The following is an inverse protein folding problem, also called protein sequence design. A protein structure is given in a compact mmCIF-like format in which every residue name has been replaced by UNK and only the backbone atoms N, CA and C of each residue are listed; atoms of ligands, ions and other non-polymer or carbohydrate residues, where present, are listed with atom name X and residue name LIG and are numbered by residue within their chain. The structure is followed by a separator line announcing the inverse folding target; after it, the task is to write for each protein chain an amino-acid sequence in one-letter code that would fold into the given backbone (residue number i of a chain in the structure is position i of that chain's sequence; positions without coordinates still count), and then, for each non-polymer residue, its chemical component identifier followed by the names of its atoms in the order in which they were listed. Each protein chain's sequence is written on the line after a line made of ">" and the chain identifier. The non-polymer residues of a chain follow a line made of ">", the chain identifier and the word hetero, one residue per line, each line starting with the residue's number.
data_IF_358963063937
#
_entry.id   IF_358963063937
#
_cell.length_a   1.000
_cell.length_b   1.000
_cell.length_c   1.000
_cell.angle_alpha   90.00
_cell.angle_beta   90.00
_cell.angle_gamma   90.00
#
_symmetry.space_group_name_H-M   'P 1'
#
loop_
_entity.id
_entity.type
_entity.pdbx_description
1 polymer ?
#
# COMPACT_ATOMS: atom_id res chain seq x y z
N UNK A 1 -17.08 -18.47 -3.11
CA UNK A 1 -17.42 -17.67 -2.09
C UNK A 1 -16.56 -16.29 -1.77
N UNK A 2 -15.24 -16.52 -2.32
CA UNK A 2 -14.45 -15.53 -1.79
C UNK A 2 -14.74 -14.18 -2.52
N UNK A 3 -14.79 -14.34 -4.13
CA UNK A 3 -15.19 -13.34 -5.05
C UNK A 3 -16.42 -12.25 -4.12
N UNK A 4 -17.19 -13.17 -4.26
CA UNK A 4 -18.36 -12.49 -3.36
C UNK A 4 -18.54 -11.75 -2.21
N UNK A 5 -17.25 -12.08 -1.01
CA UNK A 5 -17.02 -12.05 -0.27
C UNK A 5 -16.13 -11.03 -0.44
N UNK A 6 -15.23 -10.55 -0.92
CA UNK A 6 -15.03 -9.12 -1.51
C UNK A 6 -15.51 -8.15 -2.07
N UNK A 7 -16.53 -8.68 -2.92
CA UNK A 7 -17.50 -7.59 -4.04
C UNK A 7 -18.51 -7.17 -3.15
N UNK A 8 -19.33 -7.82 -1.78
CA UNK A 8 -19.29 -7.58 -0.98
C UNK A 8 -18.66 -6.44 0.27
N UNK A 9 -17.92 -6.72 0.74
CA UNK A 9 -16.90 -6.12 1.67
C UNK A 9 -16.82 -4.41 0.89
N UNK A 10 -16.46 -4.88 -0.63
CA UNK A 10 -15.90 -3.11 -1.56
C UNK A 10 -17.10 -2.77 -1.49
N UNK A 11 -18.49 -2.97 -1.61
CA UNK A 11 -19.97 -2.55 -1.90
C UNK A 11 -20.68 -1.47 -0.65
N UNK A 12 -20.16 -2.39 0.92
CA UNK A 12 -20.45 -2.16 2.00
C UNK A 12 -19.32 -0.83 2.24
N UNK A 13 -18.39 -0.78 2.20
CA UNK A 13 -17.12 0.03 1.94
C UNK A 13 -17.30 1.33 1.12
N UNK A 14 -17.71 1.10 0.16
CA UNK A 14 -18.50 1.76 -0.72
C UNK A 14 -20.11 3.10 0.40
N UNK A 15 -20.82 2.06 1.10
CA UNK A 15 -21.92 2.65 1.81
C UNK A 15 -21.57 2.85 2.38
N UNK A 16 -21.09 2.70 3.44
CA UNK A 16 -20.37 2.60 4.58
C UNK A 16 -19.09 2.75 5.01
N UNK A 17 -18.30 3.93 4.87
CA UNK A 17 -16.60 3.72 5.06
C UNK A 17 -16.60 3.39 6.36
N UNK A 18 -15.54 2.76 6.75
CA UNK A 18 -15.02 2.27 7.83
C UNK A 18 -14.89 3.75 8.88
N UNK A 19 -15.16 4.51 9.50
CA UNK A 19 -14.76 5.21 10.32
C UNK A 19 -13.17 5.28 10.80
N UNK A 20 -12.26 6.74 10.58
CA UNK A 20 -11.26 6.55 11.47
C UNK A 20 -11.24 6.08 12.69
N UNK A 21 -12.53 6.50 13.53
CA UNK A 21 -12.62 6.09 15.12
C UNK A 21 -13.39 4.97 15.60
N UNK A 22 -12.88 3.82 14.38
CA UNK A 22 -13.62 2.55 14.94
C UNK A 22 -12.63 2.29 16.31
N UNK A 23 -13.27 1.56 17.16
CA UNK A 23 -12.93 0.76 18.53
C UNK A 23 -12.04 -0.01 18.01
N UNK A 24 -12.23 -1.05 17.06
CA UNK A 24 -11.43 -2.53 16.95
C UNK A 24 -10.00 -1.44 16.72
N UNK A 25 -10.08 -0.72 15.86
CA UNK A 25 -8.39 -0.07 15.41
C UNK A 25 -7.76 0.50 16.62
N UNK A 26 -8.38 1.08 17.27
CA UNK A 26 -8.07 1.75 18.74
C UNK A 26 -7.27 0.37 19.72
N UNK A 27 -8.17 -0.49 19.80
CA UNK A 27 -8.25 -1.54 20.50
C UNK A 27 -6.60 -2.28 19.95
N UNK A 28 -6.67 -2.67 18.37
CA UNK A 28 -5.17 -3.25 18.13
C UNK A 28 -4.11 -2.38 18.35
N UNK A 29 -4.35 -1.11 18.21
CA UNK A 29 -3.31 -0.07 18.56
C UNK A 29 -2.70 0.16 19.82
N UNK A 30 -3.91 -0.26 21.12
CA UNK A 30 -3.49 0.08 22.38
C UNK A 30 -2.97 -1.80 22.76
N UNK A 31 -3.46 -2.56 21.87
CA UNK A 31 -2.41 -3.72 22.13
C UNK A 31 -1.10 -4.07 21.75
N UNK A 32 -0.87 -3.08 20.40
CA UNK A 32 0.62 -3.16 19.79
C UNK A 32 1.48 -2.46 21.04
N UNK A 33 0.86 -0.96 21.25
CA UNK A 33 1.79 -0.43 22.07
C UNK A 33 1.85 -1.48 23.55
N UNK A 34 1.14 -1.94 23.97
CA UNK A 34 1.69 -2.49 25.06
C UNK A 34 2.35 -3.74 24.54
N UNK A 35 2.09 -4.52 23.65
CA UNK A 35 3.19 -5.31 23.55
C UNK A 35 4.51 -5.00 23.50
N UNK A 36 4.74 -3.85 22.41
CA UNK A 36 6.24 -2.54 22.75
C UNK A 36 6.47 -2.87 24.03
N UNK A 37 5.75 -2.21 24.75
CA UNK A 37 5.88 -1.68 26.46
C UNK A 37 6.29 -2.93 27.05
N UNK A 38 5.22 -4.18 26.80
CA UNK A 38 5.38 -5.47 27.65
C UNK A 38 6.77 -5.83 27.37
N UNK A 39 7.60 -6.28 25.74
CA UNK A 39 8.70 -7.18 25.41
C UNK A 39 9.92 -5.87 24.55
N UNK A 40 9.79 -4.82 24.98
CA UNK A 40 10.62 -3.91 24.65
C UNK A 40 11.49 -3.76 25.80
N UNK A 41 12.53 -4.53 26.23
CA UNK A 41 13.66 -4.98 26.87
C UNK A 41 15.14 -4.58 26.04
N UNK A 42 15.20 -3.85 24.88
CA UNK A 42 16.14 -3.48 24.37
C UNK A 42 17.16 -4.59 23.43
N UNK A 43 16.09 -5.91 23.12
CA UNK A 43 17.01 -6.62 22.22
C UNK A 43 16.11 -7.62 21.61
N UNK A 44 17.18 -7.61 20.38
CA UNK A 44 16.36 -7.99 18.87
C UNK A 44 15.82 -9.17 19.18
N UNK A 45 15.63 -10.11 20.25
CA UNK A 45 14.77 -10.97 20.13
C UNK A 45 13.81 -11.09 20.82
N UNK A 46 13.07 -10.38 21.32
CA UNK A 46 11.97 -9.94 21.85
C UNK A 46 11.28 -9.25 21.23
N UNK A 47 11.65 -8.93 19.98
CA UNK A 47 10.94 -8.29 18.53
C UNK A 47 10.36 -9.51 18.20
N UNK A 48 11.30 -10.59 17.89
CA UNK A 48 10.55 -11.58 17.03
C UNK A 48 9.49 -12.53 17.74
N UNK A 49 9.68 -12.04 19.40
CA UNK A 49 8.35 -13.30 20.13
C UNK A 49 7.48 -12.23 20.18
N UNK A 50 7.67 -11.05 20.25
CA UNK A 50 6.27 -9.80 20.06
C UNK A 50 5.25 -10.05 18.66
N UNK A 51 6.42 -9.73 18.13
CA UNK A 51 5.89 -10.31 16.50
C UNK A 51 4.62 -11.28 16.04
N UNK A 52 5.67 -12.49 16.51
CA UNK A 52 5.01 -13.88 16.41
C UNK A 52 3.82 -14.07 17.21
N UNK A 53 3.67 -13.65 18.63
CA UNK A 53 2.60 -13.70 19.31
C UNK A 53 1.43 -12.47 18.85
N UNK A 54 1.47 -11.53 18.35
CA UNK A 54 0.66 -10.28 18.10
C UNK A 54 -0.12 -10.90 16.60
N UNK A 55 0.66 -11.51 15.63
CA UNK A 55 -0.32 -12.25 14.64
C UNK A 55 -0.71 -13.56 15.07
N UNK A 56 0.01 -14.40 15.95
CA UNK A 56 -0.80 -15.62 16.18
C UNK A 56 -1.95 -14.88 17.56
N UNK A 57 -2.02 -13.89 17.96
CA UNK A 57 -3.35 -13.82 18.74
C UNK A 57 -4.72 -13.08 17.98
N UNK A 58 -4.37 -12.75 16.81
CA UNK A 58 -5.15 -12.33 15.67
C UNK A 58 -5.52 -12.82 14.60
N UNK A 59 -4.62 -13.70 14.04
CA UNK A 59 -4.61 -14.63 13.09
C UNK A 59 -5.33 -15.93 13.64
N UNK A 60 -4.98 -16.39 14.90
CA UNK A 60 -5.33 -17.95 15.32
C UNK A 60 -6.93 -18.45 15.60
N UNK A 61 -7.41 -16.93 16.00
CA UNK A 61 -8.36 -16.69 16.64
C UNK A 61 -9.73 -16.49 15.16
N UNK A 62 -9.23 -16.23 14.10
CA UNK A 62 -9.76 -15.52 13.01
C UNK A 62 -9.70 -17.23 11.78
N UNK A 63 -8.84 -17.29 12.22
CA UNK A 63 -8.74 -19.13 11.58
C UNK A 63 -9.67 -20.52 11.99
N UNK A 64 -9.54 -20.03 13.67
CA UNK A 64 -10.18 -21.08 14.22
C UNK A 64 -11.85 -20.85 14.15
N UNK A 65 -12.29 -19.49 14.26
CA UNK A 65 -13.88 -19.14 13.82
C UNK A 65 -14.06 -19.59 11.99
N UNK A 66 -13.43 -19.39 11.82
CA UNK A 66 -13.58 -19.61 9.90
C UNK A 66 -13.62 -21.33 9.71
N UNK A 67 -13.02 -21.82 10.63
CA UNK A 67 -12.53 -23.62 10.41
C UNK A 67 -13.43 -24.16 11.24
N UNK A 68 -14.15 -23.54 12.41
CA UNK A 68 -15.41 -23.67 13.44
C UNK A 68 -16.50 -24.04 12.51
N UNK A 69 -17.02 -22.46 12.06
CA UNK A 69 -17.94 -22.09 10.56
C UNK A 69 -18.31 -23.41 9.67
N UNK A 70 -16.88 -23.40 8.88
CA UNK A 70 -16.98 -24.44 8.17
C UNK A 70 -17.22 -26.29 8.60
N UNK A 71 -16.78 -26.51 10.01
CA UNK A 71 -17.11 -27.69 10.38
C UNK A 71 -18.59 -28.01 10.76
N UNK A 72 -19.11 -27.01 10.81
CA UNK A 72 -20.22 -27.10 11.17
C UNK A 72 -21.60 -26.56 10.11
N UNK A 73 -20.81 -26.79 8.93
CA UNK A 73 -21.71 -26.23 7.50
C UNK A 73 -22.38 -25.00 7.60
N UNK A 74 -22.01 -24.17 8.07
CA UNK A 74 -22.64 -22.80 8.24
C UNK A 74 -22.07 -21.79 7.48
N UNK A 75 -22.78 -22.14 6.07
CA UNK A 75 -21.88 -21.82 4.72
C UNK A 75 -21.94 -19.92 4.77
N UNK A 76 -23.30 -19.56 5.04
CA UNK A 76 -23.71 -18.45 5.41
C UNK A 76 -23.12 -17.35 6.28
N UNK A 77 -22.72 -18.36 7.53
CA UNK A 77 -21.91 -17.43 8.27
C UNK A 77 -20.45 -17.56 8.20
N UNK A 78 -19.71 -18.49 7.59
CA UNK A 78 -19.11 -18.31 7.09
C UNK A 78 -18.57 -17.18 6.13
N UNK A 79 -19.69 -16.80 5.60
CA UNK A 79 -19.67 -15.81 3.83
C UNK A 79 -19.66 -14.66 4.86
N UNK A 80 -20.79 -14.58 6.09
CA UNK A 80 -20.32 -13.23 6.80
C UNK A 80 -19.24 -13.36 7.57
N UNK A 81 -18.58 -14.30 7.82
CA UNK A 81 -17.22 -14.05 8.60
C UNK A 81 -15.96 -13.45 7.89
N UNK A 82 -16.39 -13.97 6.62
CA UNK A 82 -15.25 -13.59 5.63
C UNK A 82 -15.26 -12.00 5.02
N UNK A 83 -16.91 -11.59 4.91
CA UNK A 83 -17.18 -10.37 4.39
C UNK A 83 -16.34 -9.40 5.51
N UNK A 84 -16.90 -9.75 6.78
CA UNK A 84 -16.48 -9.09 8.22
C UNK A 84 -14.72 -8.68 8.25
N UNK A 85 -14.19 -9.79 8.47
CA UNK A 85 -12.48 -9.77 8.12
C UNK A 85 -12.05 -9.04 7.09
N UNK A 86 -12.41 -9.11 5.51
CA UNK A 86 -12.09 -8.79 4.58
C UNK A 86 -12.86 -6.42 4.73
N UNK A 87 -14.09 -6.58 5.32
CA UNK A 87 -13.93 -5.55 5.86
C UNK A 87 -13.36 -4.75 6.06
N UNK A 88 -12.91 -5.26 7.52
CA UNK A 88 -11.90 -4.64 8.84
C UNK A 88 -10.54 -4.10 8.63
N UNK A 89 -10.31 -5.40 7.55
CA UNK A 89 -8.93 -5.49 6.83
C UNK A 89 -8.92 -4.29 5.62
N UNK A 90 -9.81 -4.01 4.99
CA UNK A 90 -10.04 -2.91 4.36
C UNK A 90 -9.61 -1.51 4.68
N UNK A 91 -8.85 -0.83 4.42
CA UNK A 91 -8.85 0.57 5.07
C UNK A 91 -9.01 1.65 4.20
N UNK A 92 -9.12 1.32 2.34
CA UNK A 92 -9.21 2.39 1.40
C UNK A 92 -9.78 3.68 1.62
N UNK A 93 -11.24 3.77 2.24
CA UNK A 93 -11.89 4.67 2.09
C UNK A 93 -11.44 5.65 3.64
N UNK A 94 -10.58 5.61 4.48
CA UNK A 94 -10.17 6.33 5.51
C UNK A 94 -9.22 7.22 5.07
N UNK A 95 -8.73 7.37 4.03
CA UNK A 95 -7.73 7.84 3.34
C UNK A 95 -8.27 8.95 2.35
N UNK A 96 -9.41 8.38 1.33
CA UNK A 96 -9.60 9.00 -0.30
C UNK A 96 -10.33 10.51 0.21
N UNK A 97 -10.84 11.08 1.32
CA UNK A 97 -11.48 12.25 1.69
C UNK A 97 -10.20 13.52 1.67
N UNK A 98 -8.40 12.72 2.06
CA UNK A 98 -7.72 13.62 2.32
C UNK A 98 -7.52 13.88 1.36
N UNK A 99 -7.00 12.98 -0.05
CA UNK A 99 -6.89 13.02 -1.46
C UNK A 99 -7.62 13.79 -2.31
N UNK A 100 -9.26 13.56 -2.04
CA UNK A 100 -10.06 14.16 -2.98
C UNK A 100 -9.89 15.93 -2.30
N UNK A 101 -9.59 15.77 -0.99
CA UNK A 101 -10.12 17.41 -0.95
C UNK A 101 -8.84 18.19 -0.67
N UNK A 102 -7.48 17.58 -1.06
CA UNK A 102 -5.67 17.82 -1.79
C UNK A 102 -6.52 18.51 -3.18
N UNK A 103 -6.82 17.51 -3.91
CA UNK A 103 -7.36 17.33 -5.52
C UNK A 103 -8.41 18.60 -5.81
N UNK A 104 -8.91 18.80 -4.81
CA UNK A 104 -10.13 19.70 -4.97
C UNK A 104 -9.69 21.54 -4.52
N UNK A 105 -8.68 21.53 -3.45
CA UNK A 105 -8.03 22.61 -3.01
C UNK A 105 -7.31 23.16 -4.13
N UNK A 106 -6.41 22.21 -4.82
CA UNK A 106 -5.63 22.55 -5.89
C UNK A 106 -5.80 22.80 -7.35
N UNK A 107 -7.09 22.26 -7.67
CA UNK A 107 -7.70 22.33 -8.49
C UNK A 107 -8.52 23.90 -8.39
N UNK A 108 -8.69 24.38 -7.04
CA UNK A 108 -9.25 25.56 -7.37
C UNK A 108 -8.15 26.80 -7.04
N UNK A 109 -6.91 26.46 -6.87
CA UNK A 109 -5.81 27.36 -6.65
C UNK A 109 -5.33 27.92 -5.14
N UNK A 110 -6.29 26.70 -4.34
CA UNK A 110 -5.99 27.25 -2.71
C UNK A 110 -4.44 26.46 -2.59
N UNK A 111 -4.02 26.85 -2.57
CA UNK A 111 -2.34 25.75 -2.11
C UNK A 111 -2.21 25.90 -0.65
N UNK A 112 -2.71 27.17 -0.03
CA UNK A 112 -2.78 26.90 1.94
C UNK A 112 -3.59 25.87 2.40
N UNK A 113 -4.69 25.77 1.59
CA UNK A 113 -5.67 24.46 2.49
C UNK A 113 -4.74 23.10 1.79
N UNK A 114 -4.68 22.56 0.48
CA UNK A 114 -3.81 21.78 0.08
C UNK A 114 -2.80 21.17 1.15
N UNK A 115 -2.14 22.62 1.40
CA UNK A 115 -0.38 22.56 2.35
C UNK A 115 -1.22 21.75 4.01
N UNK A 116 -2.17 22.28 4.29
CA UNK A 116 -3.05 21.80 5.78
C UNK A 116 -3.81 20.75 5.72
N UNK A 117 -3.86 20.47 4.56
CA UNK A 117 -4.33 19.12 4.50
C UNK A 117 -3.79 17.81 4.16
N UNK A 118 -2.87 18.51 3.51
CA UNK A 118 -1.37 17.42 3.30
C UNK A 118 -0.50 17.02 4.27
N UNK A 119 -0.35 18.41 5.15
CA UNK A 119 0.16 18.16 6.43
C UNK A 119 -0.17 17.50 7.70
N UNK A 120 -1.78 17.54 7.90
CA UNK A 120 -2.41 16.62 8.96
C UNK A 120 -2.83 15.06 8.05
N UNK A 121 -2.27 14.84 6.83
CA UNK A 121 -2.14 13.34 6.36
C UNK A 121 -1.28 12.48 6.73
N UNK A 122 -0.03 13.58 6.41
CA UNK A 122 1.49 13.21 5.98
C UNK A 122 1.86 12.91 7.45
N UNK A 123 1.82 13.98 8.39
CA UNK A 123 2.64 14.42 9.37
C UNK A 123 4.01 15.12 9.08
N UNK A 124 3.76 15.35 7.79
CA UNK A 124 5.07 15.38 7.42
C UNK A 124 5.33 17.60 7.85
N UNK A 125 6.18 17.98 7.70
CA UNK A 125 5.97 20.19 7.44
C UNK A 125 5.98 20.15 6.27
N UNK A 126 4.78 21.20 5.86
CA UNK A 126 4.16 21.30 4.57
C UNK A 126 4.38 22.54 3.82
N UNK A 127 5.24 23.38 5.17
CA UNK A 127 5.65 24.86 5.16
C UNK A 127 6.36 24.94 3.86
N UNK A 128 6.19 25.99 2.97
CA UNK A 128 6.48 26.46 1.72
C UNK A 128 6.53 25.48 0.03
N UNK A 129 5.95 24.41 0.55
CA UNK A 129 5.70 23.26 -0.40
C UNK A 129 5.19 23.65 -1.66
N UNK A 130 5.37 23.89 -2.84
CA UNK A 130 4.39 24.22 -4.30
C UNK A 130 3.34 23.18 -4.71
N UNK A 131 2.63 23.74 -5.31
CA UNK A 131 1.28 23.07 -5.76
C UNK A 131 1.72 21.42 -6.27
N UNK A 132 2.66 21.91 -7.09
CA UNK A 132 3.47 20.11 -7.92
C UNK A 132 3.89 19.37 -6.69
N UNK A 133 4.74 19.75 -5.67
CA UNK A 133 5.21 19.03 -4.54
C UNK A 133 4.14 18.60 -4.15
N UNK A 134 2.95 19.29 -3.11
CA UNK A 134 1.87 18.87 -2.78
C UNK A 134 0.89 17.63 -3.71
N UNK A 135 1.09 17.65 -5.08
CA UNK A 135 0.68 16.81 -6.01
C UNK A 135 1.28 15.75 -5.96
N UNK A 136 2.92 15.90 -5.75
CA UNK A 136 3.85 14.69 -5.55
C UNK A 136 3.15 13.60 -4.53
N UNK A 137 3.75 14.43 -2.78
CA UNK A 137 3.16 13.61 -2.27
C UNK A 137 2.17 12.83 -1.95
N UNK A 138 0.79 13.84 -2.61
CA UNK A 138 -0.32 13.35 -2.65
C UNK A 138 -0.64 12.00 -2.82
N UNK A 139 -0.18 11.98 -4.33
CA UNK A 139 0.12 10.65 -4.94
C UNK A 139 0.36 9.29 -4.68
N UNK A 140 1.99 9.70 -4.23
CA UNK A 140 3.00 8.59 -3.69
C UNK A 140 2.13 8.18 -2.66
N UNK A 141 1.75 8.80 -1.72
CA UNK A 141 0.83 8.57 -0.57
C UNK A 141 -0.46 7.93 -0.89
N UNK A 142 -1.04 7.97 -1.30
CA UNK A 142 -2.44 7.54 -2.63
C UNK A 142 -2.10 6.04 -2.73
N UNK A 143 -0.86 6.16 -3.42
CA UNK A 143 -0.58 4.84 -4.45
C UNK A 143 -0.18 3.68 -3.55
N UNK A 144 0.76 4.14 -2.44
CA UNK A 144 1.43 3.57 -1.40
C UNK A 144 -0.29 2.79 -0.10
N UNK A 145 -0.87 3.66 -0.07
CA UNK A 145 -1.82 3.48 0.62
C UNK A 145 -3.04 2.39 0.35
N UNK A 146 -2.95 2.90 -1.24
CA UNK A 146 -3.81 2.09 -1.62
C UNK A 146 -3.29 0.35 -1.95
N UNK A 147 -1.77 0.03 -2.33
CA UNK A 147 -1.74 -1.14 -2.52
C UNK A 147 -1.49 -1.81 -1.20
N UNK A 148 -1.10 -1.70 0.40
CA UNK A 148 -1.34 -1.87 1.23
C UNK A 148 -2.57 -2.23 1.93
N UNK A 149 -3.38 -1.06 1.58
CA UNK A 149 -5.17 -1.26 2.51
C UNK A 149 -6.24 -1.95 1.54
N UNK A 150 -5.62 -2.69 -0.18
CA UNK A 150 -6.59 -3.05 -0.87
C UNK A 150 -5.85 -4.18 -1.79
N UNK A 151 -4.65 -4.18 -2.64
CA UNK A 151 -4.34 -5.04 -3.10
C UNK A 151 -3.40 -5.85 -2.40
N UNK A 152 -2.53 -5.28 -1.84
CA UNK A 152 -2.10 -6.61 -0.41
C UNK A 152 -3.09 -7.44 0.40
N UNK A 153 -3.93 -6.72 0.51
CA UNK A 153 -5.46 -8.16 1.13
C UNK A 153 -5.90 -8.44 0.61
N UNK A 154 -5.87 -8.23 -0.90
CA UNK A 154 -6.81 -8.85 -1.74
C UNK A 154 -5.21 -10.41 -1.95
N UNK A 155 -4.52 -10.15 -2.14
CA UNK A 155 -3.83 -11.01 -3.13
C UNK A 155 -3.49 -12.02 -1.67
N UNK A 156 -3.48 -11.82 -0.26
CA UNK A 156 -3.56 -12.71 1.11
C UNK A 156 -4.64 -13.58 1.00
N UNK A 157 -6.00 -12.68 1.02
CA UNK A 157 -7.09 -13.19 1.49
C UNK A 157 -7.50 -14.70 0.20
N UNK A 158 -7.04 -14.08 -0.94
CA UNK A 158 -6.91 -15.25 -1.88
C UNK A 158 -6.02 -16.68 -1.36
N UNK A 159 -5.01 -16.68 -0.73
CA UNK A 159 -4.39 -17.19 -0.28
C UNK A 159 -5.29 -19.09 0.67
N UNK A 160 -4.85 -19.97 0.56
CA UNK A 160 -5.97 -21.14 1.03
C UNK A 160 -6.40 -20.98 2.40
N UNK A 161 -5.29 -20.26 3.28
CA UNK A 161 -6.09 -20.02 4.90
C UNK A 161 -7.27 -18.76 4.88
N UNK A 162 -7.45 -18.23 3.62
CA UNK A 162 -8.72 -16.95 3.65
C UNK A 162 -8.15 -16.03 4.21
N UNK A 163 -9.31 -15.98 5.56
CA UNK A 163 -9.72 -14.85 6.34
C UNK A 163 -8.25 -14.55 6.95
N UNK A 164 -7.84 -15.35 7.38
CA UNK A 164 -6.49 -15.49 8.59
C UNK A 164 -5.41 -14.46 7.60
N UNK A 165 -5.16 -14.94 6.74
CA UNK A 165 -4.12 -14.47 5.85
C UNK A 165 -4.00 -12.70 5.55
N UNK A 166 -5.14 -12.59 5.67
CA UNK A 166 -5.56 -10.91 5.29
C UNK A 166 -5.32 -9.92 6.71
N UNK A 167 -5.55 -10.88 7.66
CA UNK A 167 -5.28 -10.69 8.95
C UNK A 167 -4.08 -10.11 9.35
N UNK A 168 -3.05 -11.24 8.82
CA UNK A 168 -1.60 -11.59 9.21
C UNK A 168 -1.16 -10.76 8.71
N UNK A 169 -1.45 -9.99 7.21
CA UNK A 169 -0.78 -9.01 6.03
C UNK A 169 -1.35 -7.73 6.98
N UNK A 170 -2.30 -7.69 7.25
CA UNK A 170 -2.29 -6.05 7.85
C UNK A 170 -1.84 -5.55 9.17
N UNK A 171 -1.92 -6.59 9.92
CA UNK A 171 -1.00 -6.62 11.02
C UNK A 171 0.40 -6.74 11.40
N UNK A 172 0.79 -7.31 10.03
CA UNK A 172 2.86 -7.45 9.70
C UNK A 172 2.83 -5.84 9.24
N UNK A 173 2.37 -5.33 8.13
CA UNK A 173 1.87 -4.25 8.10
C UNK A 173 2.09 -2.63 8.81
N UNK A 174 1.18 -2.85 9.94
CA UNK A 174 1.24 -2.08 11.10
C UNK A 174 1.81 -2.30 11.88
N UNK A 175 2.93 -3.53 12.17
CA UNK A 175 4.13 -3.79 13.25
C UNK A 175 4.91 -3.05 12.64
N UNK A 176 5.19 -3.06 10.83
CA UNK A 176 5.94 -2.38 10.41
C UNK A 176 6.45 -0.86 10.36
N UNK A 177 5.21 -0.47 10.12
CA UNK A 177 5.18 1.30 10.15
C UNK A 177 5.52 1.44 12.29
N UNK A 178 4.30 0.41 12.75
CA UNK A 178 4.66 1.62 14.28
C UNK A 178 5.87 0.92 15.11
N UNK A 179 6.20 0.03 14.52
CA UNK A 179 7.68 -0.08 15.50
C UNK A 179 9.45 0.73 14.87
N UNK A 180 8.71 1.00 14.28
CA UNK A 180 9.99 1.76 12.91
C UNK A 180 9.22 3.65 13.03
N UNK A 181 8.28 3.94 12.97
CA UNK A 181 7.86 5.59 12.96
C UNK A 181 7.99 5.82 14.11
N UNK A 182 7.88 6.97 14.72
CA UNK A 182 8.97 7.93 14.02
C UNK A 182 10.33 7.89 14.01
N UNK A 183 10.99 8.45 12.73
CA UNK A 183 12.62 8.36 11.73
C UNK A 183 13.77 7.87 12.85
N UNK A 184 13.22 8.53 14.50
CA UNK A 184 14.50 7.50 15.19
C UNK A 184 14.22 6.50 16.17
N UNK A 185 13.26 6.09 15.72
CA UNK A 185 12.77 4.05 16.17
C UNK A 185 13.68 3.48 14.83
N UNK A 186 13.47 4.35 13.37
CA UNK A 186 13.90 3.52 12.16
C UNK A 186 15.23 2.77 12.67
N UNK A 187 15.33 1.73 13.29
CA UNK A 187 17.14 0.92 13.17
C UNK A 187 17.17 0.56 14.61
N UNK A 188 15.61 0.63 15.62
CA UNK A 188 15.89 -0.32 17.06
C UNK A 188 15.90 -1.84 16.78
N UNK A 189 16.53 -2.51 17.33
CA UNK A 189 16.50 -3.63 17.27
C UNK A 189 15.64 -4.70 17.18
N UNK A 190 14.37 -3.93 17.72
CA UNK A 190 12.82 -4.48 17.95
C UNK A 190 12.03 -4.19 16.59
N UNK A 191 12.29 -3.40 16.02
CA UNK A 191 11.47 -2.56 14.95
C UNK A 191 12.06 -3.95 13.53
N UNK A 192 13.26 -4.01 13.53
CA UNK A 192 13.82 -4.92 12.36
C UNK A 192 13.12 -6.06 11.84
N UNK A 193 13.24 -6.64 13.15
CA UNK A 193 12.17 -7.86 12.77
C UNK A 193 10.86 -7.96 11.79
N UNK A 194 10.42 -6.86 12.38
CA UNK A 194 8.96 -6.54 11.89
C UNK A 194 9.25 -5.94 10.32
N UNK A 195 9.46 -4.63 10.24
CA UNK A 195 10.12 -4.60 8.99
C UNK A 195 10.63 -5.45 7.53
N UNK A 196 11.71 -6.14 8.18
CA UNK A 196 12.38 -7.33 7.15
C UNK A 196 10.98 -8.26 6.96
N UNK A 197 10.14 -9.10 7.90
CA UNK A 197 9.14 -10.04 8.16
C UNK A 197 8.33 -9.35 6.71
N UNK A 198 7.66 -7.88 7.18
CA UNK A 198 6.66 -7.13 6.50
C UNK A 198 7.17 -7.30 4.49
N UNK A 199 8.75 -7.35 4.23
CA UNK A 199 9.10 -7.03 3.41
C UNK A 199 9.39 -8.37 2.29
N UNK A 200 9.21 -9.40 3.31
CA UNK A 200 8.80 -10.94 2.11
C UNK A 200 7.39 -11.18 2.11
N UNK A 201 6.98 -10.87 3.18
CA UNK A 201 5.41 -11.26 2.84
C UNK A 201 4.54 -10.11 1.78
N UNK A 202 5.46 -8.79 1.48
CA UNK A 202 4.78 -7.69 0.77
C UNK A 202 5.59 -8.19 -0.72
N UNK A 203 6.88 -8.66 -0.73
CA UNK A 203 7.29 -9.47 -2.27
C UNK A 203 6.44 -9.08 -2.98
N UNK A 204 5.68 -10.09 -3.06
CA UNK A 204 4.82 -10.67 -4.73
C UNK A 204 3.50 -9.66 -4.88
N UNK A 205 3.10 -9.15 -3.28
CA UNK A 205 1.64 -8.44 -3.51
C UNK A 205 2.30 -7.07 -4.55
N UNK A 206 3.17 -6.59 -3.97
CA UNK A 206 3.90 -5.47 -4.61
C UNK A 206 4.21 -5.41 -5.90
N UNK A 207 4.90 -6.65 -6.87
CA UNK A 207 4.90 -7.09 -7.87
C UNK A 207 3.85 -7.16 -8.78
N UNK A 208 2.87 -7.71 -8.13
CA UNK A 208 1.68 -7.82 -9.04
C UNK A 208 0.88 -6.44 -8.60
N UNK A 209 0.95 -5.49 -8.25
CA UNK A 209 0.58 -4.27 -8.07
C UNK A 209 0.86 -3.67 -8.93
N UNK A 210 2.49 -3.59 -9.25
CA UNK A 210 2.89 -2.53 -10.47
C UNK A 210 2.85 -3.36 -12.00
N UNK A 211 2.66 -4.83 -11.82
CA UNK A 211 2.11 -5.29 -12.82
C UNK A 211 0.83 -5.11 -13.65
N UNK A 212 -0.22 -4.73 -12.42
CA UNK A 212 -1.75 -4.35 -12.44
C UNK A 212 -1.65 -2.90 -12.96
N UNK A 213 -0.81 -2.08 -12.61
CA UNK A 213 -0.68 -0.51 -12.91
C UNK A 213 0.05 -0.70 -14.67
N UNK A 214 0.96 -1.72 -15.00
CA UNK A 214 1.69 -1.26 -15.75
C UNK A 214 0.61 -1.65 -17.13
N UNK A 215 -0.39 -2.66 -17.00
CA UNK A 215 -1.32 -3.39 -17.07
C UNK A 215 -2.42 -2.20 -18.23
N UNK A 216 -2.86 -1.71 -17.19
CA UNK A 216 -4.07 -0.68 -17.02
C UNK A 216 -3.59 0.85 -17.21
N UNK A 217 -2.32 1.36 -17.23
CA UNK A 217 -1.85 1.93 -17.85
C UNK A 217 -0.80 2.67 -19.06
N UNK A 218 0.12 3.31 -19.10
CA UNK A 218 1.42 2.71 -20.20
C UNK A 218 1.72 1.74 -19.61
N UNK A 219 2.30 0.38 -20.46
CA UNK A 219 3.19 -0.20 -20.05
C UNK A 219 4.45 -0.56 -20.35
N UNK A 220 4.66 0.21 -21.49
CA UNK A 220 5.92 0.25 -21.78
C UNK A 220 6.94 1.58 -20.70
N UNK A 221 6.36 2.76 -20.40
CA UNK A 221 6.86 3.55 -19.42
C UNK A 221 7.19 3.13 -17.93
N UNK A 222 5.91 2.82 -17.88
CA UNK A 222 5.71 1.54 -16.00
C UNK A 222 6.75 0.68 -16.30
N UNK A 223 6.83 -0.26 -17.28
CA UNK A 223 7.87 -1.79 -16.54
C UNK A 223 9.31 -1.01 -16.99
N UNK A 224 9.58 0.71 -17.78
CA UNK A 224 10.96 0.82 -18.16
C UNK A 224 11.34 2.13 -17.02
N UNK A 225 10.32 2.41 -16.29
CA UNK A 225 10.72 3.11 -14.81
C UNK A 225 11.04 2.61 -13.71
N UNK A 226 9.84 0.82 -13.52
CA UNK A 226 10.22 0.27 -12.60
C UNK A 226 12.01 -0.57 -12.89
N UNK A 227 12.08 -0.93 -13.98
CA UNK A 227 13.03 -1.78 -14.06
C UNK A 227 14.61 -1.02 -13.74
N UNK A 228 14.54 0.66 -13.91
CA UNK A 228 15.41 1.55 -13.93
C UNK A 228 15.82 2.08 -13.06
N UNK A 229 14.36 2.27 -12.17
CA UNK A 229 14.78 3.57 -11.02
C UNK A 229 13.96 3.30 -9.62
N UNK A 230 13.45 1.77 -9.88
CA UNK A 230 12.90 0.58 -8.27
C UNK A 230 14.05 1.14 -7.57
N UNK A 231 15.24 0.83 -7.55
CA UNK A 231 16.27 0.15 -6.57
C UNK A 231 16.90 1.63 -5.98
N UNK A 232 16.44 2.75 -6.53
CA UNK A 232 16.67 4.38 -6.36
C UNK A 232 16.43 4.48 -4.77
N UNK A 233 15.04 3.82 -4.62
CA UNK A 233 14.46 4.31 -3.52
C UNK A 233 14.93 3.72 -2.09
N UNK A 234 14.29 3.89 -1.14
CA UNK A 234 15.39 3.18 0.34
C UNK A 234 14.47 1.73 0.70
N UNK A 235 13.34 2.23 0.39
CA UNK A 235 12.39 1.03 0.16
C UNK A 235 12.05 0.53 -1.32
N UNK A 236 12.92 -0.84 -1.48
CA UNK A 236 12.47 -1.54 -3.07
C UNK A 236 10.74 -1.06 -3.29
N UNK A 237 10.42 -1.84 -2.00
CA UNK A 237 8.68 -2.07 -2.11
C UNK A 237 7.97 -0.92 -2.67
N UNK A 238 8.48 0.80 -1.86
CA UNK A 238 7.58 1.63 -2.30
C UNK A 238 8.52 1.75 -3.93
N UNK A 239 9.28 1.93 -4.30
CA UNK A 239 9.94 2.51 -5.44
C UNK A 239 9.29 1.32 -6.73
N UNK A 240 9.09 0.41 -6.65
CA UNK A 240 8.33 -0.67 -7.55
C UNK A 240 6.92 0.12 -7.43
N UNK A 241 6.39 0.35 -6.84
CA UNK A 241 4.86 0.71 -6.86
C UNK A 241 5.17 1.76 -7.40
N UNK A 242 5.37 2.92 -6.85
CA UNK A 242 6.00 4.75 -7.47
C UNK A 242 6.43 4.34 -8.37
N UNK A 243 7.58 3.80 -9.10
CA UNK A 243 8.08 4.19 -10.39
C UNK A 243 6.91 3.33 -11.38
N UNK A 244 6.60 2.47 -10.99
CA UNK A 244 5.00 1.58 -12.55
C UNK A 244 4.06 2.52 -12.29
N UNK A 245 3.38 3.12 -11.12
CA UNK A 245 2.88 3.83 -11.35
C UNK A 245 2.61 4.93 -12.06
N UNK A 246 3.24 5.83 -11.42
CA UNK A 246 4.14 7.01 -11.97
C UNK A 246 4.62 6.72 -13.59
N UNK A 247 5.29 5.80 -14.57
CA UNK A 247 5.39 5.37 -15.38
C UNK A 247 3.93 5.42 -15.96
N UNK A 248 3.02 4.52 -15.45
CA UNK A 248 1.32 4.34 -16.14
C UNK A 248 0.84 5.00 -16.06
N UNK A 249 1.12 6.22 -15.17
CA UNK A 249 0.18 7.85 -15.84
C UNK A 249 1.16 8.86 -16.42
N UNK A 250 2.27 8.82 -16.95
CA UNK A 250 3.11 9.41 -17.49
C UNK A 250 3.52 10.53 -16.54
N UNK A 251 3.92 10.85 -15.01
CA UNK A 251 4.02 11.37 -14.19
C UNK A 251 5.07 10.76 -13.14
N UNK A 252 6.45 12.18 -13.13
CA UNK A 252 7.43 11.80 -12.41
C UNK A 252 7.22 11.58 -10.83
N UNK A 253 7.66 10.78 -9.93
CA UNK A 253 7.38 10.86 -8.24
C UNK A 253 8.59 10.35 -8.15
N UNK A 254 8.90 10.56 -6.80
CA UNK A 254 10.22 10.77 -6.13
C UNK A 254 10.78 12.14 -6.24
N UNK A 255 12.03 12.18 -4.81
CA UNK A 255 12.99 13.16 -5.38
C UNK A 255 13.97 13.61 -6.26
N UNK A 256 14.09 14.50 -6.28
CA UNK A 256 15.67 14.61 -7.02
C UNK A 256 16.55 13.32 -7.15
N UNK A 257 16.90 13.54 -5.80
CA UNK A 257 17.90 11.83 -5.66
C UNK A 257 17.51 10.76 -6.22
N UNK A 258 15.75 10.17 -6.47
CA UNK A 258 15.42 8.90 -6.71
C UNK A 258 15.12 9.18 -8.34
N UNK A 259 14.98 10.50 -8.64
CA UNK A 259 14.91 10.85 -9.99
C UNK A 259 15.83 10.98 -11.18
N UNK A 260 16.69 11.72 -10.21
CA UNK A 260 18.19 11.97 -10.97
C UNK A 260 18.84 10.67 -12.03
N UNK A 261 19.17 10.96 -12.94
CA UNK A 261 20.33 10.02 -13.91
C UNK A 261 21.42 9.58 -13.21
N UNK A 262 21.51 8.15 -13.66
CA UNK A 262 22.66 7.61 -13.06
C UNK A 262 23.93 8.43 -13.49
N UNK A 263 24.79 8.82 -12.81
CA UNK A 263 26.27 9.43 -13.12
C UNK A 263 27.07 8.08 -13.30
N UNK A 264 27.15 7.56 -14.45
CA UNK A 264 27.90 6.68 -14.50
C UNK A 264 29.62 7.31 -15.00
N UNK A 265 30.26 7.96 -14.15
CA UNK A 265 31.50 8.17 -14.61
C UNK A 265 32.71 6.73 -14.33
N UNK A 266 32.59 6.26 -15.76
CA UNK A 266 33.63 5.54 -16.12
C UNK A 266 34.55 6.27 -16.48
N UNK A 267 35.75 6.56 -16.11
CA UNK A 267 36.34 7.44 -16.40
C UNK A 267 37.67 7.34 -17.57
N UNK A 268 37.61 6.44 -18.60
CA UNK A 268 38.13 6.48 -19.48
C UNK A 268 37.38 5.97 -20.94
N UNK A 269 36.97 6.91 -21.12
CA UNK A 269 36.15 7.13 -22.60
C UNK A 269 35.12 8.28 -23.11
N UNK A 270 36.19 9.16 -23.65
CA UNK A 270 35.60 10.14 -24.23
C UNK A 270 35.07 9.67 -25.33
N UNK A 271 33.68 9.28 -25.06
CA UNK A 271 32.62 9.02 -26.76
C UNK A 271 31.35 10.33 -26.83
N UNK A 272 31.81 11.29 -27.26
CA UNK A 272 30.86 12.15 -28.04
C UNK A 272 29.56 13.09 -27.13
N UNK A 273 29.45 13.76 -26.79
CA UNK A 273 28.88 14.63 -25.70
C UNK A 273 27.59 14.80 -26.45
N UNK A 274 26.56 14.22 -27.11
CA UNK A 274 25.32 14.17 -27.97
C UNK A 274 24.08 13.40 -27.97
N UNK A 275 24.04 12.99 -26.50
CA UNK A 275 22.81 12.47 -25.94
C UNK A 275 22.62 11.89 -24.56
N UNK A 276 22.70 13.37 -24.03
CA UNK A 276 22.57 13.41 -22.51
C UNK A 276 21.27 13.71 -22.16
N UNK A 277 20.39 13.81 -22.84
CA UNK A 277 18.81 13.95 -22.29
C UNK A 277 18.28 12.64 -21.82
N UNK A 278 18.92 11.60 -21.50
CA UNK A 278 17.97 10.30 -21.49
C UNK A 278 17.92 9.28 -20.07
N UNK A 279 18.23 10.03 -19.15
CA UNK A 279 18.38 9.11 -17.90
C UNK A 279 17.29 9.94 -16.79
N UNK A 280 16.50 10.94 -16.75
CA UNK A 280 15.57 11.07 -15.78
C UNK A 280 14.25 10.46 -15.86
N UNK A 281 13.79 9.94 -14.86
CA UNK A 281 12.41 9.44 -14.72
C UNK A 281 11.16 9.75 -15.84
N UNK A 282 10.81 8.98 -17.03
CA UNK A 282 10.05 9.65 -18.11
C UNK A 282 8.62 10.19 -16.68
N UNK A 283 8.19 11.17 -17.60
CA UNK A 283 6.96 11.57 -17.42
C UNK A 283 6.70 13.53 -16.71
N UNK A 284 5.65 13.93 -16.49
CA UNK A 284 5.47 15.29 -16.54
C UNK A 284 5.91 15.40 -15.25
N UNK A 285 5.74 16.60 -14.45
CA UNK A 285 5.82 17.10 -12.74
C UNK A 285 4.28 16.92 -12.66
N UNK A 286 3.99 16.47 -11.31
CA UNK A 286 2.76 16.26 -10.30
C UNK A 286 2.22 17.62 -10.68
N UNK A 287 0.72 17.68 -11.25
CA UNK A 287 -0.43 18.85 -10.72
C UNK A 287 -1.64 18.03 -10.35
N UNK A 288 -2.51 19.02 -10.63
CA UNK A 288 -3.98 18.96 -10.54
C UNK A 288 -4.36 17.26 -11.16
N UNK A 289 -4.04 17.44 -12.73
CA UNK A 289 -3.96 16.51 -13.01
C UNK A 289 -4.03 14.77 -12.36
N UNK A 290 -2.41 14.95 -11.73
CA UNK A 290 -2.22 13.99 -11.87
C UNK A 290 -2.74 13.28 -10.44
N UNK A 291 -3.42 14.04 -9.85
CA UNK A 291 -4.56 13.15 -8.78
C UNK A 291 -5.47 12.75 -9.53
N UNK A 292 -6.08 13.34 -10.69
CA UNK A 292 -7.03 12.56 -11.10
C UNK A 292 -6.85 11.87 -11.77
N UNK A 293 -5.46 11.30 -12.84
CA UNK A 293 -5.04 10.16 -13.26
C UNK A 293 -4.74 9.22 -12.10
N UNK A 294 -4.62 9.33 -11.32
CA UNK A 294 -4.44 8.56 -10.21
C UNK A 294 -5.53 7.74 -9.61
N UNK A 295 -6.59 8.54 -9.35
CA UNK A 295 -7.85 7.83 -8.51
C UNK A 295 -8.19 6.66 -10.33
N UNK A 296 -7.80 7.40 -11.61
CA UNK A 296 -8.57 6.51 -12.32
C UNK A 296 -7.45 5.14 -12.87
N UNK A 297 -6.33 5.32 -12.56
CA UNK A 297 -5.44 4.13 -12.48
C UNK A 297 -6.03 3.11 -11.32
N UNK A 298 -5.78 3.82 -10.28
CA UNK A 298 -6.32 2.76 -9.09
C UNK A 298 -7.79 2.15 -9.71
N UNK A 299 -8.82 2.95 -9.90
CA UNK A 299 -10.18 2.04 -10.15
C UNK A 299 -10.12 1.20 -11.04
N UNK A 300 -9.15 1.18 -12.45
CA UNK A 300 -8.67 0.53 -13.69
C UNK A 300 -8.27 -1.08 -12.84
N UNK A 301 -7.32 -0.86 -12.06
CA UNK A 301 -6.45 -1.49 -11.66
C UNK A 301 -7.13 -2.59 -10.49
N UNK A 302 -8.47 -1.94 -9.79
CA UNK A 302 -9.04 -2.66 -9.15
C UNK A 302 -10.22 -3.56 -9.88
N UNK A 303 -10.89 -2.95 -10.71
CA UNK A 303 -11.50 -3.46 -11.85
C UNK A 303 -10.71 -4.78 -12.75
N UNK A 304 -9.63 -4.49 -13.06
CA UNK A 304 -9.02 -5.87 -13.36
C UNK A 304 -8.76 -6.62 -12.23
N UNK A 305 -8.10 -6.64 -11.17
CA UNK A 305 -8.62 -7.92 -10.13
C UNK A 305 -9.49 -8.42 -9.94
N UNK A 306 -10.82 -7.64 -9.45
CA UNK A 306 -11.71 -7.83 -9.75
C UNK A 306 -12.24 -9.02 -10.96
N UNK A 307 -11.80 -8.96 -12.03
CA UNK A 307 -12.03 -9.33 -12.96
C UNK A 307 -11.53 -10.69 -13.02
N UNK A 308 -9.94 -10.52 -12.86
CA UNK A 308 -9.23 -11.92 -12.53
C UNK A 308 -9.99 -12.52 -11.53
N UNK A 309 -10.11 -12.55 -10.63
CA UNK A 309 -10.80 -12.88 -9.44
C UNK A 309 -12.49 -13.68 -9.54
N UNK A 310 -13.38 -12.84 -10.32
CA UNK A 310 -14.38 -13.99 -11.15
C UNK A 310 -13.70 -14.90 -12.36
N UNK A 311 -13.01 -14.38 -13.22
CA UNK A 311 -12.39 -15.53 -14.26
C UNK A 311 -12.24 -16.82 -13.18
N UNK A 312 -11.16 -16.54 -12.30
CA UNK A 312 -10.40 -17.81 -11.12
C UNK A 312 -11.74 -18.49 -10.61
N UNK A 313 -12.61 -17.36 -10.22
CA UNK A 313 -14.07 -17.92 -9.44
C UNK A 313 -14.74 -19.06 -10.32
N UNK A 314 -14.87 -18.42 -11.30
CA UNK A 314 -15.58 -19.53 -12.78
C UNK A 314 -14.86 -20.42 -12.94
N UNK A 315 -13.15 -20.54 -13.21
CA UNK A 315 -12.51 -21.64 -13.31
C UNK A 315 -12.80 -23.01 -12.65
N UNK A 316 -12.66 -22.42 -11.45
CA UNK A 316 -12.89 -23.44 -9.95
C UNK A 316 -14.10 -23.94 -9.82
N UNK A 317 -15.24 -23.52 -10.54
CA UNK A 317 -17.06 -23.83 -10.63
C UNK A 317 -17.24 -24.94 -11.89
N UNK A 318 -16.04 -24.38 -13.01
CA UNK A 318 -16.41 -25.25 -14.26
C UNK A 318 -15.68 -26.47 -14.27
N UNK A 319 -14.57 -26.41 -13.35
CA UNK A 319 -13.34 -27.93 -13.20
C UNK A 319 -13.81 -28.41 -12.41
#
# INVERSE_FOLDING_TARGET
>A
MTFLSILCALLIEQLKPLRADNPIYAEIKSLAMRMETWFNAGHASHGRMGWFLMIGALMVPTAGIYWLLQHYQLTLLAFAWNVLIVYLTLGFRHYSHYFTSIQLALSAGDEATARTLLADWTKLDTVGMEASEIARIAVEKALITTHRNVFGVFFWFLMPLGPACAVMYRVAEYLARAWNEPEHMRNEAFGQFAARAFYWIDWIPVRLTAVAFAVVGNFEDAIYAWRNFAQRWQDEAIGIILTAGGGAMGVRLGTPAETAARVVTTPDLAVDDSDSESDILPGEEPGARALQSTVGLVWRALLLWMLLLLLMSGAVFLG
#
